data_IF_175422794245
#
_entry.id   IF_175422794245
#
_cell.length_a   1.000
_cell.length_b   1.000
_cell.length_c   1.000
_cell.angle_alpha   90.00
_cell.angle_beta   90.00
_cell.angle_gamma   90.00
#
_symmetry.space_group_name_H-M   'P 1'
#
loop_
_entity.id
_entity.type
_entity.pdbx_description
1 polymer ?
#
# COMPACT_ATOMS: atom_id res chain seq x y z
N UNK A 1 15.78 6.71 -10.81
CA UNK A 1 16.16 6.62 -9.22
C UNK A 1 17.28 5.98 -9.40
N UNK A 2 18.63 7.23 -8.79
CA UNK A 2 20.09 6.52 -8.41
C UNK A 2 19.87 5.56 -7.21
N UNK A 3 20.76 4.61 -7.83
CA UNK A 3 20.64 3.48 -7.15
C UNK A 3 22.11 3.45 -5.87
N UNK A 4 21.34 3.44 -4.32
CA UNK A 4 22.29 4.08 -3.30
C UNK A 4 22.04 3.99 -1.86
N UNK A 5 21.03 4.46 -1.74
CA UNK A 5 19.98 4.79 -0.62
C UNK A 5 19.11 4.08 -0.64
N UNK A 6 19.19 2.70 0.19
CA UNK A 6 17.85 1.54 0.98
C UNK A 6 18.04 2.10 2.06
N UNK A 7 17.36 2.93 2.47
CA UNK A 7 16.75 3.60 3.51
C UNK A 7 16.06 2.38 4.44
N UNK A 8 16.50 1.71 4.91
CA UNK A 8 15.92 0.30 5.82
C UNK A 8 14.69 0.49 6.53
N UNK A 9 14.09 1.44 6.63
CA UNK A 9 13.00 1.84 7.02
C UNK A 9 12.73 3.28 5.96
N UNK A 10 12.19 2.86 4.82
CA UNK A 10 11.39 3.73 3.89
C UNK A 10 10.22 4.66 4.66
N UNK A 11 9.34 4.07 5.57
CA UNK A 11 7.99 4.76 6.50
C UNK A 11 8.91 5.40 7.33
N UNK A 12 8.39 6.85 7.78
CA UNK A 12 8.19 7.78 8.98
C UNK A 12 7.44 8.60 8.66
N UNK A 13 6.11 9.37 9.23
CA UNK A 13 5.59 10.40 8.89
C UNK A 13 6.53 11.71 8.44
N UNK A 14 7.62 11.52 9.19
CA UNK A 14 8.79 12.81 8.49
C UNK A 14 8.98 12.61 7.04
N UNK A 15 9.35 11.48 6.32
CA UNK A 15 9.34 11.96 5.10
C UNK A 15 7.93 12.49 4.31
N UNK A 16 6.57 12.09 4.94
CA UNK A 16 5.47 13.46 4.52
C UNK A 16 5.78 14.77 4.78
N UNK A 17 6.54 15.32 5.49
CA UNK A 17 6.70 16.52 5.83
C UNK A 17 8.30 17.11 5.15
N UNK A 18 9.06 16.09 5.54
CA UNK A 18 10.31 16.63 4.86
C UNK A 18 10.17 16.65 3.19
N UNK A 19 9.60 15.70 2.24
CA UNK A 19 9.42 15.50 1.11
C UNK A 19 10.48 14.39 0.54
N UNK A 20 11.22 13.57 1.11
CA UNK A 20 12.65 12.47 0.08
C UNK A 20 11.60 11.51 0.17
N UNK A 21 11.81 11.04 -1.23
CA UNK A 21 12.54 11.87 -2.13
C UNK A 21 11.32 12.50 -2.99
N UNK A 22 10.36 12.45 -3.14
CA UNK A 22 8.82 12.99 -3.75
C UNK A 22 7.91 14.32 -3.22
N UNK A 23 8.61 15.39 -2.54
CA UNK A 23 7.88 16.47 -2.42
C UNK A 23 7.53 16.67 -1.14
N UNK A 24 7.43 17.49 -0.27
CA UNK A 24 6.81 17.71 0.92
C UNK A 24 5.02 17.74 0.74
N UNK A 25 4.48 17.30 1.36
CA UNK A 25 3.12 16.82 1.73
C UNK A 25 2.38 18.08 2.69
N UNK A 26 2.82 18.53 3.22
CA UNK A 26 2.78 19.85 3.65
C UNK A 26 3.36 20.96 3.67
N UNK A 27 3.73 21.34 2.28
CA UNK A 27 4.11 22.55 1.66
C UNK A 27 3.35 23.31 -0.31
N UNK A 28 2.63 23.88 0.83
CA UNK A 28 2.01 23.97 -1.02
C UNK A 28 2.72 24.40 -2.18
N UNK A 29 3.86 24.74 -1.86
CA UNK A 29 4.55 25.24 -3.08
C UNK A 29 5.68 24.04 -3.13
N UNK A 30 5.08 23.12 -2.75
CA UNK A 30 5.98 21.47 -3.30
C UNK A 30 5.78 20.90 -4.61
N UNK A 31 6.85 20.14 -5.10
CA UNK A 31 6.52 19.61 -6.79
C UNK A 31 5.39 19.07 -6.72
N UNK A 32 4.78 17.98 -5.67
CA UNK A 32 3.21 17.46 -6.05
C UNK A 32 1.99 18.68 -5.90
N UNK A 33 2.11 19.62 -5.91
CA UNK A 33 1.06 20.73 -5.61
C UNK A 33 1.22 21.58 -7.16
N UNK A 34 1.05 21.25 -8.42
CA UNK A 34 1.13 21.64 -9.72
C UNK A 34 -0.18 22.52 -10.07
N UNK A 35 -0.82 22.77 -9.49
CA UNK A 35 -2.38 23.85 -9.82
C UNK A 35 -2.27 24.63 -8.64
N UNK A 36 -2.57 25.85 -8.53
CA UNK A 36 -3.54 26.42 -7.65
C UNK A 36 -4.57 26.13 -6.72
N UNK A 37 -5.21 25.22 -7.88
CA UNK A 37 -5.95 24.23 -6.63
C UNK A 37 -5.70 23.73 -5.70
N UNK A 38 -4.32 22.98 -6.17
CA UNK A 38 -4.04 21.74 -5.49
C UNK A 38 -3.05 22.53 -4.29
N UNK A 39 -2.66 23.43 -4.40
CA UNK A 39 -2.11 24.50 -3.34
C UNK A 39 -3.07 24.45 -2.41
N UNK A 40 -4.07 25.15 -2.56
CA UNK A 40 -5.71 25.38 -1.76
C UNK A 40 -5.56 24.11 -0.99
N UNK A 41 -6.04 22.99 -1.76
CA UNK A 41 -5.79 21.54 -1.03
C UNK A 41 -5.07 21.44 0.12
N UNK A 42 -3.48 21.51 -0.18
CA UNK A 42 -2.76 21.06 0.78
C UNK A 42 -2.53 21.78 1.78
N UNK A 43 -3.08 23.49 1.34
CA UNK A 43 -3.33 24.31 3.00
C UNK A 43 -4.63 24.10 3.73
N UNK A 44 -5.79 23.81 3.07
CA UNK A 44 -6.79 22.84 3.77
C UNK A 44 -6.74 21.71 4.82
N UNK A 45 -5.79 20.70 4.14
CA UNK A 45 -5.69 19.59 4.52
C UNK A 45 -4.50 19.47 5.82
N UNK A 46 -3.42 20.49 5.52
CA UNK A 46 -2.28 21.04 6.15
C UNK A 46 -2.92 21.65 7.73
N UNK A 47 -3.55 22.39 7.30
CA UNK A 47 -4.43 22.96 8.81
C UNK A 47 -5.19 22.30 9.43
N UNK A 48 -5.98 21.47 8.49
CA UNK A 48 -7.23 20.03 9.74
C UNK A 48 -5.86 19.38 10.38
N UNK A 49 -4.84 18.93 9.70
CA UNK A 49 -4.10 18.41 10.89
C UNK A 49 -3.30 18.76 11.46
N UNK A 50 -3.32 20.22 11.59
CA UNK A 50 -2.09 21.10 12.57
C UNK A 50 -3.58 21.27 13.55
N UNK A 51 -4.57 21.44 13.18
CA UNK A 51 -5.77 22.15 14.08
C UNK A 51 -5.98 20.12 15.01
N UNK A 52 -6.24 19.66 14.44
CA UNK A 52 -5.89 18.21 15.17
C UNK A 52 -5.22 18.06 16.28
N UNK A 53 -4.04 18.40 15.54
CA UNK A 53 -2.96 17.83 16.76
C UNK A 53 -2.83 19.05 17.60
N UNK A 54 -3.26 20.25 17.18
CA UNK A 54 -3.26 20.82 18.61
C UNK A 54 -4.56 21.07 19.85
N UNK A 55 -5.39 20.54 18.77
CA UNK A 55 -6.87 19.60 19.81
C UNK A 55 -6.14 18.79 20.96
N UNK A 56 -5.32 17.88 20.25
CA UNK A 56 -5.23 16.78 21.04
C UNK A 56 -3.85 17.17 21.93
N UNK A 57 -3.20 18.24 21.75
CA UNK A 57 -1.87 18.87 22.80
C UNK A 57 -2.78 19.61 23.51
N UNK A 58 -3.96 20.42 23.30
CA UNK A 58 -4.75 20.82 24.56
C UNK A 58 -5.33 19.89 25.51
N UNK A 59 -5.97 18.75 24.83
CA UNK A 59 -6.64 17.39 25.66
C UNK A 59 -5.36 16.96 26.32
N UNK A 60 -4.20 17.05 26.37
CA UNK A 60 -2.95 16.64 27.00
C UNK A 60 -2.13 18.05 28.06
N UNK A 61 -3.21 18.85 28.54
CA UNK A 61 -2.55 19.64 29.03
C UNK A 61 -1.55 20.31 29.03
N UNK A 62 -1.02 20.62 27.51
CA UNK A 62 0.04 21.06 26.46
C UNK A 62 1.61 19.53 26.92
N UNK A 63 1.16 18.90 27.75
CA UNK A 63 2.22 17.76 27.95
C UNK A 63 2.95 17.22 26.22
N UNK A 64 4.25 17.10 26.52
CA UNK A 64 4.94 17.32 25.22
C UNK A 64 4.36 15.63 25.47
N UNK A 65 4.86 14.55 26.41
CA UNK A 65 5.12 13.60 26.81
C UNK A 65 3.76 12.49 26.45
N UNK A 66 2.85 13.24 26.81
CA UNK A 66 1.52 13.12 26.91
C UNK A 66 0.82 12.86 25.58
N UNK A 67 0.93 14.04 24.55
CA UNK A 67 1.04 14.32 23.38
C UNK A 67 1.86 13.29 22.52
N UNK A 68 2.84 13.04 22.70
CA UNK A 68 3.70 11.96 22.19
C UNK A 68 3.44 10.31 22.09
N UNK A 69 2.55 10.21 23.47
CA UNK A 69 2.29 8.90 24.13
C UNK A 69 1.22 8.27 23.41
N UNK A 70 0.37 9.12 23.13
CA UNK A 70 -1.12 8.96 23.09
C UNK A 70 -1.82 9.92 21.11
N UNK A 71 -1.02 10.32 21.23
CA UNK A 71 -1.27 10.73 19.86
C UNK A 71 -0.38 10.61 18.90
N UNK A 72 1.09 10.86 18.76
CA UNK A 72 2.55 10.70 18.23
C UNK A 72 2.68 9.18 17.38
N UNK A 73 2.80 8.38 18.66
CA UNK A 73 2.77 6.74 18.40
C UNK A 73 1.55 5.82 18.07
N UNK A 74 0.68 6.32 18.40
CA UNK A 74 -0.64 5.06 17.76
C UNK A 74 -0.91 5.78 16.34
N UNK A 75 -0.85 7.06 16.03
CA UNK A 75 -0.50 7.67 14.58
C UNK A 75 0.19 7.18 13.62
N UNK A 76 1.78 7.14 14.31
CA UNK A 76 2.44 6.34 13.71
C UNK A 76 2.55 4.80 13.06
N UNK A 77 1.82 4.36 14.37
CA UNK A 77 1.95 2.80 14.15
C UNK A 77 0.88 2.64 13.34
N UNK A 78 -0.64 3.30 13.63
CA UNK A 78 -1.76 2.93 12.43
C UNK A 78 -1.01 3.11 10.91
N UNK A 79 -0.08 4.52 10.57
CA UNK A 79 -0.04 4.84 9.07
C UNK A 79 1.46 3.54 9.00
N UNK A 80 2.17 2.65 9.74
CA UNK A 80 3.39 1.71 9.44
C UNK A 80 2.23 0.78 8.86
N UNK A 81 1.15 0.50 9.67
CA UNK A 81 0.30 -0.80 9.49
C UNK A 81 -0.14 -0.78 7.88
N UNK A 82 -0.29 0.57 7.82
CA UNK A 82 -1.62 1.00 6.60
C UNK A 82 -0.60 0.92 5.15
N UNK A 83 1.06 1.13 5.55
CA UNK A 83 1.66 1.40 4.48
C UNK A 83 1.90 -0.41 3.90
N UNK A 84 2.16 -0.93 5.06
CA UNK A 84 2.81 -1.98 4.89
C UNK A 84 1.25 -3.59 4.42
N UNK A 85 0.43 -2.97 4.48
CA UNK A 85 -0.80 -3.12 4.14
C UNK A 85 -0.94 -2.99 2.27
N UNK A 86 -1.10 -1.73 1.85
CA UNK A 86 -0.92 -1.17 1.08
C UNK A 86 0.19 -1.45 0.03
N UNK A 87 1.45 -1.83 0.63
CA UNK A 87 2.38 -2.23 -0.41
C UNK A 87 2.51 -4.04 -0.43
N UNK A 88 2.25 -4.63 0.56
CA UNK A 88 2.03 -6.21 0.31
C UNK A 88 1.17 -6.82 -0.18
N UNK A 89 -0.29 -6.19 -0.05
CA UNK A 89 -0.81 -6.09 -0.69
C UNK A 89 -1.25 -5.97 -2.59
N UNK A 90 -0.27 -5.28 -3.05
CA UNK A 90 -0.43 -4.51 -3.97
C UNK A 90 1.68 -4.86 -4.85
N UNK A 91 2.30 -5.83 -4.27
CA UNK A 91 3.35 -5.85 -4.67
C UNK A 91 3.83 -7.61 -4.25
N UNK A 92 4.24 -8.17 -5.61
CA UNK A 92 5.21 -9.53 -5.52
C UNK A 92 6.23 -9.64 -6.82
N UNK A 93 7.66 -10.51 -6.61
CA UNK A 93 7.63 -10.77 -8.31
C UNK A 93 6.44 -11.25 -9.52
N UNK A 94 5.81 -11.61 -9.08
CA UNK A 94 4.84 -12.10 -10.35
C UNK A 94 3.57 -10.60 -10.55
N UNK A 95 3.34 -9.79 -9.88
CA UNK A 95 2.91 -9.07 -10.70
C UNK A 95 2.70 -8.10 -11.80
N UNK A 96 1.98 -7.79 -12.29
CA UNK A 96 2.39 -6.82 -13.88
C UNK A 96 1.59 -5.34 -13.29
N UNK A 97 1.95 -4.75 -13.58
CA UNK A 97 1.74 -3.14 -13.75
C UNK A 97 1.50 -2.49 -15.20
N UNK A 98 0.58 -2.34 -15.51
CA UNK A 98 -0.07 -1.99 -16.42
C UNK A 98 0.00 -0.47 -16.99
N UNK A 99 0.89 -0.63 -18.17
CA UNK A 99 0.83 1.53 -18.60
C UNK A 99 -0.95 1.25 -19.62
N UNK A 100 -0.86 3.02 -19.62
CA UNK A 100 -2.35 3.70 -19.48
C UNK A 100 -3.28 2.49 -21.23
N UNK A 101 -2.13 2.27 -22.13
CA UNK A 101 -2.92 1.62 -23.23
C UNK A 101 -3.34 0.00 -22.82
N UNK A 102 -2.46 -0.89 -22.36
CA UNK A 102 -3.22 -1.84 -21.40
C UNK A 102 -4.17 -2.35 -20.31
N UNK A 103 -4.00 -0.98 -19.36
CA UNK A 103 -4.48 -1.06 -17.96
C UNK A 103 -6.27 -1.09 -18.93
N UNK A 104 -6.78 -1.83 -17.64
CA UNK A 104 -8.76 -1.57 -17.15
C UNK A 104 -8.66 -1.90 -15.96
N UNK A 105 -9.75 -1.72 -15.46
CA UNK A 105 -10.35 -1.99 -14.03
C UNK A 105 -9.90 -3.70 -13.29
N UNK A 106 -10.61 -4.11 -14.43
CA UNK A 106 -10.34 -5.77 -14.12
C UNK A 106 -9.29 -6.34 -14.26
N UNK A 107 -8.05 -6.02 -15.31
CA UNK A 107 -6.69 -6.56 -15.25
C UNK A 107 -6.12 -5.89 -13.72
N UNK A 108 -6.24 -4.64 -13.50
CA UNK A 108 -5.61 -4.08 -12.20
C UNK A 108 -5.73 -4.99 -10.97
N UNK A 109 -7.47 -5.28 -10.82
CA UNK A 109 -7.60 -6.08 -9.68
C UNK A 109 -7.34 -7.07 -9.69
N UNK A 110 -6.78 -8.25 -10.36
CA UNK A 110 -6.66 -9.25 -10.49
C UNK A 110 -5.08 -9.30 -10.34
N UNK A 111 -4.00 -8.11 -9.94
CA UNK A 111 -2.86 -7.86 -9.51
C UNK A 111 -2.75 -7.80 -8.08
N UNK A 112 -3.97 -7.77 -7.52
CA UNK A 112 -4.24 -7.84 -6.00
C UNK A 112 -3.74 -9.30 -5.36
N UNK A 113 -2.95 -9.30 -3.84
CA UNK A 113 -2.87 -10.70 -3.47
C UNK A 113 -3.05 -10.63 -2.19
N UNK A 114 -4.22 -11.14 -1.81
CA UNK A 114 -4.46 -11.65 -0.22
C UNK A 114 -3.45 -12.29 0.53
N UNK A 115 -3.22 -11.63 1.60
CA UNK A 115 -2.20 -11.86 2.20
C UNK A 115 -2.59 -12.21 3.45
N UNK A 116 -2.34 -13.92 3.96
CA UNK A 116 -3.22 -14.03 5.43
C UNK A 116 -1.70 -13.59 6.52
N UNK A 117 -1.70 -12.76 7.46
CA UNK A 117 -1.37 -12.87 8.84
C UNK A 117 -1.43 -13.44 9.77
N UNK A 118 -2.69 -14.07 10.34
CA UNK A 118 -3.07 -15.14 10.47
C UNK A 118 -2.91 -14.60 12.13
N UNK A 119 -3.17 -15.50 13.50
CA UNK A 119 -3.01 -15.25 14.82
C UNK A 119 -3.69 -14.63 15.00
N UNK A 120 -4.96 -14.31 15.04
CA UNK A 120 -6.23 -13.04 14.99
C UNK A 120 -5.86 -11.70 14.21
N UNK A 121 -4.76 -11.52 13.40
CA UNK A 121 -4.17 -9.93 13.32
C UNK A 121 -5.65 -9.94 12.51
N UNK A 122 -5.75 -10.88 11.22
CA UNK A 122 -6.80 -10.61 9.97
C UNK A 122 -8.04 -9.78 10.61
N UNK A 123 -8.28 -10.22 11.40
CA UNK A 123 -9.97 -10.50 12.07
C UNK A 123 -9.30 -8.99 12.78
N UNK A 124 -8.56 -8.61 13.43
CA UNK A 124 -8.28 -7.54 14.20
C UNK A 124 -8.35 -6.10 12.95
N UNK A 125 -8.16 -6.62 11.81
CA UNK A 125 -7.62 -6.05 10.52
C UNK A 125 -8.85 -5.98 9.90
N UNK A 126 -10.06 -6.40 10.42
CA UNK A 126 -11.21 -6.39 9.11
C UNK A 126 -10.84 -7.38 8.30
N UNK A 127 -10.57 -7.69 7.72
CA UNK A 127 -10.07 -8.96 6.79
C UNK A 127 -9.69 -8.21 5.65
N UNK A 128 -9.37 -6.95 5.57
CA UNK A 128 -8.34 -6.23 4.88
C UNK A 128 -7.20 -6.89 3.87
N UNK A 129 -6.50 -8.06 4.92
CA UNK A 129 -5.52 -8.62 4.50
C UNK A 129 -5.51 -9.65 4.03
N UNK A 130 -6.77 -10.18 4.30
CA UNK A 130 -6.98 -11.95 3.52
C UNK A 130 -8.22 -11.44 2.52
N UNK A 131 -8.72 -10.59 2.74
CA UNK A 131 -9.97 -10.29 1.28
C UNK A 131 -9.68 -9.01 0.63
N UNK A 132 -8.80 -8.57 0.79
CA UNK A 132 -8.17 -7.26 -0.14
C UNK A 132 -8.85 -7.09 -1.33
N UNK A 133 -8.58 -8.23 -2.55
CA UNK A 133 -9.25 -8.76 -3.38
C UNK A 133 -10.56 -8.31 -3.70
N UNK A 134 -11.39 -8.77 -2.52
CA UNK A 134 -12.64 -8.28 -2.69
C UNK A 134 -13.34 -6.78 -2.66
N UNK A 135 -12.51 -6.39 -1.90
CA UNK A 135 -11.96 -4.45 -1.43
C UNK A 135 -11.93 -4.11 -2.91
N UNK A 136 -10.91 -4.66 -3.75
CA UNK A 136 -10.24 -4.16 -4.63
C UNK A 136 -11.62 -4.11 -5.85
N UNK A 137 -12.15 -4.93 -5.83
CA UNK A 137 -13.36 -5.00 -7.08
C UNK A 137 -14.86 -4.32 -6.39
N UNK A 138 -14.67 -3.96 -5.44
CA UNK A 138 -16.15 -3.79 -4.94
C UNK A 138 -16.05 -2.92 -3.61
N UNK A 139 -14.92 -2.11 -3.26
CA UNK A 139 -14.87 -0.97 -2.30
C UNK A 139 -15.84 -0.40 -2.27
N UNK A 140 -16.90 -0.05 -3.09
CA UNK A 140 -17.96 1.32 -2.71
C UNK A 140 -19.31 0.17 -2.93
N UNK A 141 -19.31 -0.97 -3.00
CA UNK A 141 -20.80 -2.08 -2.79
C UNK A 141 -20.55 -3.32 -1.64
N UNK A 142 -19.34 -3.71 -1.11
CA UNK A 142 -19.21 -4.55 -0.13
C UNK A 142 -18.50 -4.01 1.22
N UNK A 143 -19.56 -3.90 1.73
CA UNK A 143 -19.04 -3.55 3.23
C UNK A 143 -17.39 -4.61 4.13
N UNK A 144 -17.14 -4.70 4.82
CA UNK A 144 -15.42 -5.09 5.25
C UNK A 144 -16.51 -6.69 5.70
N UNK A 145 -17.31 -6.75 6.33
CA UNK A 145 -17.43 -7.70 7.22
C UNK A 145 -18.23 -8.84 6.12
N UNK A 146 -18.22 -8.49 4.70
CA UNK A 146 -18.90 -9.33 4.10
C UNK A 146 -17.66 -9.69 3.13
N UNK A 147 -16.40 -9.46 3.24
CA UNK A 147 -15.14 -9.83 2.58
C UNK A 147 -14.66 -10.70 2.27
N UNK A 148 -14.83 -11.74 3.07
CA UNK A 148 -14.77 -13.00 3.03
C UNK A 148 -15.58 -14.28 2.35
N UNK A 149 -16.69 -13.52 2.24
CA UNK A 149 -17.69 -14.90 1.28
C UNK A 149 -17.45 -14.10 0.14
N UNK A 150 -17.18 -12.65 -0.28
CA UNK A 150 -16.93 -11.82 -1.75
C UNK A 150 -15.67 -12.83 -2.10
N UNK A 151 -14.70 -12.94 -1.17
CA UNK A 151 -13.37 -13.40 -1.82
C UNK A 151 -13.62 -15.12 -2.13
N UNK A 152 -14.49 -15.62 -1.56
CA UNK A 152 -14.96 -16.78 -1.47
C UNK A 152 -15.66 -17.09 -3.11
N UNK A 153 -16.37 -16.09 -3.33
CA UNK A 153 -16.86 -16.10 -4.45
C UNK A 153 -15.81 -15.87 -5.93
N UNK A 154 -15.12 -14.95 -5.74
CA UNK A 154 -14.35 -14.21 -6.54
C UNK A 154 -13.19 -15.54 -6.65
N UNK A 155 -12.71 -16.34 -5.86
CA UNK A 155 -11.75 -17.52 -6.02
C UNK A 155 -12.53 -18.67 -7.18
N UNK A 156 -13.73 -18.55 -7.04
CA UNK A 156 -14.04 -19.18 -7.60
C UNK A 156 -14.68 -19.11 -9.40
N UNK A 157 -14.68 -17.87 -9.45
CA UNK A 157 -14.64 -17.17 -10.45
C UNK A 157 -13.46 -17.00 -11.23
N UNK A 158 -12.31 -17.07 -10.66
CA UNK A 158 -11.14 -16.71 -10.72
C UNK A 158 -10.40 -18.23 -11.14
N UNK A 159 -10.75 -19.29 -10.31
CA UNK A 159 -10.07 -20.81 -10.64
C UNK A 159 -9.67 -21.29 -12.02
N UNK A 160 -10.72 -21.04 -13.10
CA UNK A 160 -10.38 -21.48 -14.27
C UNK A 160 -8.99 -20.29 -15.11
N UNK A 161 -8.44 -19.74 -14.11
CA UNK A 161 -8.00 -18.79 -14.93
C UNK A 161 -6.62 -18.68 -14.01
N UNK A 162 -6.29 -20.04 -13.14
CA UNK A 162 -5.21 -19.93 -11.92
C UNK A 162 -3.95 -20.09 -12.72
N UNK A 163 -3.78 -20.55 -14.10
CA UNK A 163 -2.35 -21.06 -14.60
C UNK A 163 -1.73 -19.76 -15.40
N UNK A 164 -2.79 -18.66 -15.78
CA UNK A 164 -2.51 -17.33 -15.95
C UNK A 164 -2.57 -15.95 -15.45
N UNK A 165 -1.55 -14.76 -15.92
CA UNK A 165 -1.76 -13.32 -14.67
C UNK A 165 -2.51 -13.29 -14.12
N UNK A 166 -3.80 -13.55 -14.19
CA UNK A 166 -5.37 -12.83 -13.73
C UNK A 166 -5.67 -14.19 -13.10
N UNK A 167 -5.55 -15.27 -12.55
CA UNK A 167 -5.67 -16.16 -11.41
C UNK A 167 -5.92 -15.45 -10.29
N UNK A 168 -6.74 -16.12 -9.14
CA UNK A 168 -6.39 -15.55 -7.56
C UNK A 168 -4.96 -15.75 -7.24
N UNK A 169 -4.72 -14.31 -6.42
CA UNK A 169 -3.29 -14.92 -5.61
C UNK A 169 -3.29 -14.36 -4.33
N UNK A 170 -2.69 -15.30 -3.30
CA UNK A 170 -3.32 -15.78 -2.03
C UNK A 170 -1.59 -16.05 -1.63
N UNK A 171 -1.28 -15.44 -0.52
CA UNK A 171 0.34 -15.91 0.29
C UNK A 171 0.33 -15.66 2.03
N UNK A 172 0.22 -16.40 2.51
CA UNK A 172 0.24 -17.11 3.98
C UNK A 172 1.60 -16.15 4.38
N UNK A 173 1.35 -15.05 5.24
CA UNK A 173 2.61 -14.39 6.00
C UNK A 173 2.74 -13.75 7.51
N UNK A 174 2.86 -15.39 7.97
CA UNK A 174 2.48 -14.90 9.47
C UNK A 174 4.13 -14.23 9.87
N UNK A 175 4.87 -13.81 9.14
CA UNK A 175 5.99 -13.09 9.26
C UNK A 175 5.55 -11.52 8.31
N UNK A 176 5.15 -11.14 8.02
CA UNK A 176 4.63 -10.05 7.49
C UNK A 176 5.24 -8.76 7.44
N UNK A 177 5.57 -8.45 8.85
CA UNK A 177 6.59 -7.20 8.99
C UNK A 177 8.05 -7.61 8.21
N UNK A 178 8.59 -8.85 8.70
CA UNK A 178 10.03 -9.26 7.74
C UNK A 178 9.72 -9.39 6.51
N UNK A 179 8.53 -10.13 5.89
CA UNK A 179 8.10 -9.95 4.98
C UNK A 179 7.44 -8.70 3.92
N UNK A 180 7.80 -7.69 4.45
CA UNK A 180 7.54 -6.00 4.08
C UNK A 180 9.27 -6.04 3.35
N UNK A 181 9.91 -5.99 4.84
CA UNK A 181 11.51 -4.99 4.93
C UNK A 181 12.22 -6.01 4.15
N UNK A 182 12.13 -6.83 3.55
CA UNK A 182 12.58 -7.94 2.91
C UNK A 182 12.14 -7.83 1.35
N UNK A 183 10.78 -7.47 1.04
CA UNK A 183 10.64 -6.85 -0.17
C UNK A 183 10.70 -5.81 -0.56
N UNK A 184 10.84 -4.90 0.50
CA UNK A 184 10.84 -3.46 -0.16
C UNK A 184 12.66 -3.73 -0.62
N UNK A 185 13.72 -4.42 0.19
CA UNK A 185 15.08 -4.50 -0.56
C UNK A 185 14.78 -5.47 -1.84
N UNK A 186 13.98 -6.66 -2.11
CA UNK A 186 14.45 -7.24 -3.02
C UNK A 186 13.44 -6.69 -4.16
N UNK A 187 12.30 -6.09 -4.12
CA UNK A 187 11.40 -5.79 -5.25
C UNK A 187 12.31 -4.28 -5.65
N UNK A 188 13.19 -4.02 -6.31
CA UNK A 188 13.89 -3.47 -6.97
C UNK A 188 12.90 -2.13 -8.14
N UNK A 189 13.45 -2.81 -8.92
CA UNK A 189 12.56 -1.83 -10.24
C UNK A 189 11.61 -2.73 -11.43
N UNK A 190 11.39 -2.00 -12.22
CA UNK A 190 10.01 -2.44 -13.00
C UNK A 190 10.88 -2.60 -14.30
N UNK A 191 10.93 -3.85 -15.42
CA UNK A 191 10.97 -3.94 -16.38
C UNK A 191 9.87 -4.18 -17.22
N UNK A 192 9.66 -3.87 -18.78
CA UNK A 192 8.97 -4.76 -19.92
C UNK A 192 8.91 -5.62 -19.54
N UNK A 193 8.10 -6.68 -19.64
CA UNK A 193 7.70 -8.31 -20.01
C UNK A 193 7.65 -8.14 -21.09
N UNK A 194 5.92 -7.22 -21.24
CA UNK A 194 5.94 -7.21 -23.13
C UNK A 194 5.53 -5.93 -23.17
N UNK A 195 5.50 -5.36 -24.73
CA UNK A 195 4.70 -4.16 -24.76
C UNK A 195 3.62 -4.07 -24.01
N UNK A 196 3.56 -2.55 -23.16
CA UNK A 196 2.44 -2.13 -22.15
C UNK A 196 2.58 -3.03 -21.08
N UNK A 197 3.47 -3.98 -20.69
CA UNK A 197 3.18 -4.39 -19.43
C UNK A 197 4.69 -4.70 -18.95
N UNK A 198 4.82 -4.21 -17.56
CA UNK A 198 5.98 -4.07 -16.56
C UNK A 198 5.78 -5.49 -15.64
N UNK A 199 7.39 -5.46 -15.22
CA UNK A 199 6.96 -6.74 -14.18
C UNK A 199 8.20 -6.43 -13.16
N UNK A 200 8.18 -6.54 -11.87
CA UNK A 200 9.90 -6.28 -11.43
C UNK A 200 10.82 -7.18 -12.24
N UNK A 201 11.70 -7.19 -11.91
CA UNK A 201 13.20 -7.49 -13.14
C UNK A 201 13.05 -9.32 -12.61
N UNK A 202 13.42 -9.05 -11.04
CA UNK A 202 13.95 -10.71 -10.49
C UNK A 202 12.79 -11.72 -11.14
N UNK A 203 11.42 -10.98 -11.19
CA UNK A 203 10.06 -12.09 -11.64
C UNK A 203 10.55 -12.57 -12.72
N UNK A 204 10.99 -11.54 -14.29
CA UNK A 204 11.05 -11.67 -14.89
C UNK A 204 12.60 -12.37 -15.59
N UNK A 205 13.10 -12.40 -15.17
CA UNK A 205 14.76 -13.14 -15.06
C UNK A 205 14.52 -14.19 -14.63
N UNK A 206 13.47 -14.78 -13.57
CA UNK A 206 13.65 -16.08 -12.69
C UNK A 206 12.84 -17.14 -13.91
N UNK A 207 11.67 -16.20 -14.51
CA UNK A 207 11.11 -16.69 -15.44
C UNK A 207 11.62 -17.55 -16.90
N UNK A 208 12.79 -16.79 -16.67
CA UNK A 208 13.51 -17.06 -18.31
C UNK A 208 14.33 -17.84 -17.84
N UNK A 209 14.75 -18.13 -16.80
CA UNK A 209 15.29 -19.21 -16.01
C UNK A 209 14.85 -20.86 -16.15
N UNK A 210 13.76 -20.68 -16.45
CA UNK A 210 12.79 -22.03 -15.63
C UNK A 210 12.01 -22.57 -17.21
N UNK A 211 12.27 -21.93 -18.66
CA UNK A 211 11.90 -22.19 -19.45
C UNK A 211 13.39 -22.51 -20.53
#
# INVERSE_FOLDING_TARGET
>A
MTPGNVLIFRWNPIYTVIGLPDGSHFWPWSRLFTTPADRVKCIISGSACLFCAAVVFHLCDYSVYNWFKYYYVPLTFQGLILVIITYLQHQNEEIEVYENDEWSFVRGQTQTIDRKYGLGIDTIMHHITDGHVAHHFFFTKIPHYNLLDATESIKKVLEPLKDTPYGYKSETNYDFFFKYLWSNIRLDYLIHKSKGVLQYRIGVEKAAKTN
#
